data_IF_307123023791
#
_entry.id   IF_307123023791
#
_cell.length_a   1.000
_cell.length_b   1.000
_cell.length_c   1.000
_cell.angle_alpha   90.00
_cell.angle_beta   90.00
_cell.angle_gamma   90.00
#
_symmetry.space_group_name_H-M   'P 1'
#
loop_
_entity.id
_entity.type
_entity.pdbx_description
1 polymer ?
#
# COMPACT_ATOMS: atom_id res chain seq x y z
N UNK A 1 57.96 19.16 18.18
CA UNK A 1 57.23 18.19 18.60
C UNK A 1 56.13 18.49 17.98
N UNK A 2 55.80 17.83 16.70
CA UNK A 2 54.44 18.03 15.56
C UNK A 2 53.07 17.54 16.64
N UNK A 3 52.28 18.22 17.01
CA UNK A 3 51.16 17.98 17.79
C UNK A 3 50.08 17.77 15.78
N UNK A 4 49.85 16.51 15.55
CA UNK A 4 48.75 16.25 14.21
C UNK A 4 47.15 16.49 15.34
N UNK A 5 46.34 17.02 14.98
CA UNK A 5 44.84 17.05 15.69
C UNK A 5 43.71 17.07 14.29
N UNK A 6 43.53 15.82 14.03
CA UNK A 6 41.92 15.06 13.39
C UNK A 6 41.16 16.53 13.16
N UNK A 7 40.89 16.10 12.22
CA UNK A 7 39.40 16.62 11.57
C UNK A 7 38.83 15.75 11.88
N UNK A 8 37.92 16.01 12.98
CA UNK A 8 36.13 15.78 13.60
C UNK A 8 35.31 16.22 12.33
N UNK A 9 35.20 15.39 11.34
CA UNK A 9 33.74 15.42 9.83
C UNK A 9 32.65 15.21 10.71
N UNK A 10 32.06 16.33 11.78
CA UNK A 10 31.07 16.21 11.81
C UNK A 10 29.66 15.57 11.32
N UNK A 11 29.61 14.41 11.05
CA UNK A 11 28.40 14.85 10.00
C UNK A 11 26.96 14.69 10.68
N UNK A 12 26.47 15.51 10.12
CA UNK A 12 25.46 15.93 10.49
C UNK A 12 23.84 14.80 10.20
N UNK A 13 23.36 14.48 10.73
CA UNK A 13 22.47 13.07 10.45
C UNK A 13 21.30 14.18 10.02
N UNK A 14 20.61 14.14 9.12
CA UNK A 14 19.84 15.26 8.22
C UNK A 14 18.56 14.11 9.19
N UNK A 15 18.33 14.04 10.30
CA UNK A 15 16.94 13.76 10.85
C UNK A 15 15.89 14.36 9.85
N UNK A 16 15.46 13.99 8.68
CA UNK A 16 14.17 14.67 8.44
C UNK A 16 12.98 14.26 9.26
N UNK A 17 12.58 15.55 9.82
CA UNK A 17 11.09 14.91 10.79
C UNK A 17 10.46 15.05 9.46
N UNK A 18 9.90 13.45 9.07
CA UNK A 18 8.58 13.54 8.54
C UNK A 18 7.54 13.77 9.88
N UNK A 19 6.90 14.92 8.99
CA UNK A 19 5.88 15.58 9.36
C UNK A 19 4.66 14.35 8.79
N UNK A 20 4.31 13.88 10.16
CA UNK A 20 3.16 13.10 10.16
C UNK A 20 2.25 13.80 10.15
N UNK A 21 1.48 14.04 9.00
CA UNK A 21 0.40 15.32 8.79
C UNK A 21 -0.52 14.39 9.90
N UNK A 22 -1.36 15.44 10.77
CA UNK A 22 -2.22 15.37 11.61
C UNK A 22 -3.41 14.70 10.82
N UNK A 23 -3.53 13.27 11.57
CA UNK A 23 -4.35 12.43 11.33
C UNK A 23 -5.89 13.26 11.75
N UNK A 24 -6.67 13.11 10.83
CA UNK A 24 -8.39 14.02 11.48
C UNK A 24 -8.72 12.64 12.61
N UNK A 25 -9.28 12.89 13.70
CA UNK A 25 -9.10 11.87 14.48
C UNK A 25 -10.60 10.86 13.98
N UNK A 26 -11.17 11.21 13.17
CA UNK A 26 -11.99 10.38 12.73
C UNK A 26 -11.46 9.42 11.80
N UNK A 27 -11.02 9.92 10.94
CA UNK A 27 -10.37 8.79 9.56
C UNK A 27 -9.57 7.63 9.75
N UNK A 28 -8.65 7.95 11.41
CA UNK A 28 -7.85 7.10 12.31
C UNK A 28 -8.51 6.03 12.73
N UNK A 29 -10.09 6.30 13.52
CA UNK A 29 -10.58 5.34 13.73
C UNK A 29 -11.57 4.97 12.81
N UNK A 30 -11.60 5.19 11.99
CA UNK A 30 -12.13 4.74 10.45
C UNK A 30 -11.02 3.41 9.94
N UNK A 31 -9.59 3.95 9.66
CA UNK A 31 -8.94 2.76 9.34
C UNK A 31 -8.71 1.72 10.42
N UNK A 32 -8.60 1.73 12.06
CA UNK A 32 -8.98 1.19 12.30
C UNK A 32 -9.93 0.35 12.55
N UNK A 33 -11.08 0.74 12.14
CA UNK A 33 -12.63 -0.21 12.95
C UNK A 33 -12.65 -1.41 10.90
N UNK A 34 -11.86 -0.63 10.43
CA UNK A 34 -12.06 -1.02 8.96
C UNK A 34 -10.32 -2.83 9.07
N UNK A 35 -9.56 -2.64 9.64
CA UNK A 35 -8.56 -3.62 10.33
C UNK A 35 -9.52 -4.77 10.91
N UNK A 36 -10.32 -4.08 12.04
CA UNK A 36 -11.27 -5.30 12.96
C UNK A 36 -12.39 -5.77 12.03
N UNK A 37 -12.64 -5.20 10.88
CA UNK A 37 -13.59 -5.78 10.18
C UNK A 37 -12.86 -6.88 9.39
N UNK A 38 -11.92 -7.14 9.04
CA UNK A 38 -10.71 -8.03 8.23
C UNK A 38 -10.16 -9.27 9.75
N UNK A 39 -10.68 -8.90 10.67
CA UNK A 39 -9.81 -9.86 11.89
C UNK A 39 -8.52 -9.38 11.87
N UNK A 40 -7.70 -8.51 11.47
CA UNK A 40 -6.63 -7.71 11.93
C UNK A 40 -6.44 -7.07 12.97
N UNK A 41 -5.73 -8.02 14.09
CA UNK A 41 -5.93 -7.18 15.59
C UNK A 41 -4.14 -6.79 15.12
N UNK A 42 -3.70 -5.03 15.47
CA UNK A 42 -2.28 -5.13 15.93
C UNK A 42 -2.55 -3.96 16.82
N UNK A 43 -1.38 -3.51 17.69
CA UNK A 43 -1.72 -2.33 18.56
C UNK A 43 -1.42 -1.44 18.07
N UNK A 44 -2.28 0.07 18.21
CA UNK A 44 -2.74 1.22 17.93
C UNK A 44 -1.25 1.54 16.78
N UNK A 45 -0.43 1.35 17.80
CA UNK A 45 0.89 2.02 17.06
C UNK A 45 1.42 1.35 16.36
N UNK A 46 1.60 -0.07 16.13
CA UNK A 46 2.17 -0.71 15.22
C UNK A 46 0.86 -0.46 13.70
N UNK A 47 -0.09 -0.44 13.82
CA UNK A 47 -1.31 -0.38 12.68
C UNK A 47 -1.05 1.12 12.04
N UNK A 48 -0.60 2.64 12.81
CA UNK A 48 -0.03 3.85 12.20
C UNK A 48 1.07 3.15 11.69
N UNK A 49 1.82 3.01 12.53
CA UNK A 49 3.76 2.94 12.10
C UNK A 49 3.37 2.29 10.27
N UNK A 50 2.86 1.21 10.72
CA UNK A 50 3.16 -0.04 9.11
C UNK A 50 1.90 0.48 8.16
N UNK A 51 0.85 1.61 8.24
CA UNK A 51 -0.02 1.46 7.37
C UNK A 51 0.77 3.19 7.25
N UNK A 52 1.33 3.87 7.51
CA UNK A 52 2.38 4.63 6.72
C UNK A 52 3.46 4.20 6.04
N UNK A 53 4.23 3.02 6.67
CA UNK A 53 5.47 2.68 5.87
C UNK A 53 5.06 1.67 4.80
N UNK A 54 3.51 0.97 4.17
CA UNK A 54 2.64 1.15 2.98
C UNK A 54 3.50 1.90 2.04
N UNK A 55 2.76 2.80 2.05
CA UNK A 55 3.22 4.47 1.43
C UNK A 55 4.07 4.55 1.28
N UNK A 56 5.52 5.24 1.84
CA UNK A 56 6.64 4.87 1.66
C UNK A 56 7.19 3.93 1.04
N UNK A 57 7.22 2.90 1.06
CA UNK A 57 7.40 1.22 0.31
C UNK A 57 6.87 1.81 -1.21
N UNK A 58 5.81 2.19 -1.56
CA UNK A 58 4.47 2.18 -1.94
C UNK A 58 5.25 3.14 -3.64
N UNK A 59 6.19 3.81 -2.50
CA UNK A 59 6.62 5.65 -3.44
C UNK A 59 8.12 5.05 -4.00
N UNK A 60 8.66 3.58 -3.35
CA UNK A 60 10.08 3.61 -4.27
C UNK A 60 10.06 2.81 -5.61
N UNK A 61 11.16 2.92 -6.32
CA UNK A 61 10.69 3.14 -7.98
C UNK A 61 11.16 1.83 -7.85
N UNK A 62 10.29 1.28 -8.84
CA UNK A 62 10.30 -0.23 -9.18
C UNK A 62 9.46 -1.10 -8.13
N UNK A 63 9.11 -0.63 -6.99
CA UNK A 63 8.25 -1.68 -6.22
C UNK A 63 6.93 -1.50 -6.90
N UNK A 64 5.99 -2.81 -6.78
CA UNK A 64 4.95 -3.02 -7.44
C UNK A 64 4.04 -3.19 -6.14
N UNK A 65 2.56 -3.07 -6.33
CA UNK A 65 1.97 -3.24 -4.77
C UNK A 65 2.20 -5.10 -4.53
N UNK A 66 2.38 -5.77 -5.34
CA UNK A 66 2.68 -7.53 -4.96
C UNK A 66 3.87 -7.56 -3.99
N UNK A 67 4.79 -6.72 -4.23
CA UNK A 67 6.14 -6.59 -3.50
C UNK A 67 5.66 -6.08 -2.17
N UNK A 68 5.07 -5.03 -2.22
CA UNK A 68 4.64 -4.37 -0.63
C UNK A 68 3.73 -5.24 0.70
N UNK A 69 2.47 -6.08 -0.25
CA UNK A 69 1.82 -7.26 0.04
C UNK A 69 2.83 -8.50 0.34
N UNK A 70 3.79 -8.60 -0.73
CA UNK A 70 4.88 -9.70 -0.16
C UNK A 70 5.84 -9.41 1.11
N UNK A 71 6.21 -8.35 1.14
CA UNK A 71 6.78 -7.45 2.58
C UNK A 71 6.15 -7.52 3.88
N UNK A 72 4.58 -7.31 3.43
CA UNK A 72 3.64 -7.29 4.67
C UNK A 72 3.22 -8.60 4.78
N UNK A 73 3.58 -9.87 4.73
CA UNK A 73 3.15 -11.19 4.54
C UNK A 73 4.59 -11.43 5.40
N UNK A 74 5.60 -11.13 4.84
CA UNK A 74 7.25 -11.46 5.39
C UNK A 74 7.17 -10.26 6.99
N UNK A 75 6.77 -9.47 7.32
CA UNK A 75 6.21 -8.89 8.62
C UNK A 75 5.20 -9.47 9.79
N UNK A 76 4.49 -10.11 9.18
CA UNK A 76 2.96 -10.82 9.68
C UNK A 76 3.15 -12.60 9.44
N UNK A 77 3.99 -13.33 9.63
CA UNK A 77 3.66 -14.47 9.82
C UNK A 77 2.70 -15.29 9.22
N UNK A 78 1.76 -15.05 10.15
CA UNK A 78 0.03 -15.38 11.01
C UNK A 78 -0.57 -15.17 9.63
N UNK A 79 -0.24 -13.91 8.95
CA UNK A 79 -1.29 -13.31 7.69
C UNK A 79 -1.02 -14.24 6.58
N UNK A 80 -2.51 -14.51 5.69
CA UNK A 80 -2.49 -14.53 4.57
C UNK A 80 -2.51 -13.85 3.18
N UNK A 81 -2.54 -13.96 1.90
CA UNK A 81 -2.18 -12.92 1.05
C UNK A 81 -3.37 -12.04 1.16
N UNK A 82 -4.47 -12.42 1.22
CA UNK A 82 -5.91 -11.81 1.34
C UNK A 82 -6.06 -11.07 3.09
N UNK A 83 -5.63 -11.09 3.96
CA UNK A 83 -5.03 -10.09 5.01
C UNK A 83 -4.37 -9.41 4.96
N UNK A 84 -2.95 -9.42 3.98
CA UNK A 84 -1.82 -8.41 3.68
C UNK A 84 -2.89 -7.51 2.71
N UNK A 85 -3.38 -7.71 1.77
CA UNK A 85 -4.68 -7.25 1.05
C UNK A 85 -5.32 -5.99 1.90
N UNK A 86 -5.38 -7.19 2.90
CA UNK A 86 -6.78 -5.99 3.23
C UNK A 86 -6.00 -4.78 3.88
N UNK A 87 -4.93 -5.00 4.49
CA UNK A 87 -4.37 -4.19 5.61
C UNK A 87 -3.62 -3.17 4.52
N UNK A 88 -2.69 -3.43 2.89
CA UNK A 88 -2.72 -2.56 2.32
C UNK A 88 -3.67 -1.89 1.63
N UNK A 89 -4.57 -2.13 0.99
CA UNK A 89 -5.56 -1.11 0.48
C UNK A 89 -6.34 -0.49 1.36
N UNK A 90 -6.41 -0.43 2.85
CA UNK A 90 -6.72 0.13 3.90
C UNK A 90 -5.80 1.37 4.23
N UNK A 91 -4.47 0.94 4.34
CA UNK A 91 -3.44 2.17 4.50
C UNK A 91 -2.97 2.51 3.00
N UNK A 92 -3.30 2.24 2.10
CA UNK A 92 -3.39 3.36 0.72
C UNK A 92 -4.39 3.70 1.19
N UNK A 93 -5.65 3.69 0.97
CA UNK A 93 -6.39 4.68 1.20
C UNK A 93 -6.42 5.71 2.19
N UNK A 94 -5.65 5.46 3.60
CA UNK A 94 -5.86 6.23 4.66
C UNK A 94 -4.15 7.35 3.79
N UNK A 95 -3.20 6.42 4.01
CA UNK A 95 -1.96 7.36 3.82
C UNK A 95 -1.59 7.49 3.00
N UNK A 96 -2.07 7.20 1.47
CA UNK A 96 -1.59 7.53 -0.10
C UNK A 96 -2.54 8.05 -0.53
N UNK A 97 -3.08 9.01 0.09
CA UNK A 97 -4.36 9.72 -0.97
C UNK A 97 -4.31 10.01 -2.72
N UNK A 98 -2.63 10.19 -2.85
CA UNK A 98 -2.39 10.96 -4.16
C UNK A 98 -2.14 9.80 -5.19
N UNK A 99 -2.73 8.56 -4.23
CA UNK A 99 -2.38 7.33 -5.28
C UNK A 99 -3.33 6.96 -5.82
N UNK A 100 -4.35 7.13 -4.72
CA UNK A 100 -6.00 6.91 -5.15
C UNK A 100 -6.37 8.09 -6.24
N UNK A 101 -6.09 8.01 -7.82
CA UNK A 101 -6.86 8.70 -8.69
C UNK A 101 -8.09 9.04 -8.34
N UNK A 102 -8.58 10.26 -8.61
CA UNK A 102 -10.37 10.63 -8.09
C UNK A 102 -11.44 10.37 -9.59
N UNK A 103 -10.86 9.26 -9.74
CA UNK A 103 -11.76 7.94 -10.26
C UNK A 103 -11.55 6.69 -10.14
N UNK A 104 -11.07 6.52 -9.60
CA UNK A 104 -10.37 4.65 -9.02
C UNK A 104 -10.91 4.73 -7.44
N UNK A 105 -11.92 4.69 -7.90
CA UNK A 105 -13.24 3.55 -7.12
C UNK A 105 -12.16 2.26 -6.90
N UNK A 106 -11.77 2.05 -6.37
CA UNK A 106 -11.39 0.57 -6.13
C UNK A 106 -12.91 -0.12 -6.14
N UNK A 107 -13.43 -0.81 -6.48
CA UNK A 107 -14.50 -1.97 -6.32
C UNK A 107 -13.98 -2.82 -5.37
N UNK A 108 -14.77 -2.33 -3.92
CA UNK A 108 -15.10 -2.91 -2.95
C UNK A 108 -15.93 -4.05 -3.66
N UNK A 109 -15.37 -5.00 -3.52
CA UNK A 109 -15.75 -6.58 -3.32
C UNK A 109 -17.37 -6.36 -2.81
N UNK A 110 -17.99 -5.91 -2.92
CA UNK A 110 -19.49 -6.21 -2.74
C UNK A 110 -20.16 -7.35 -3.07
N UNK A 111 -20.53 -8.20 -1.94
CA UNK A 111 -21.15 -9.64 -2.04
C UNK A 111 -22.38 -9.77 -2.92
N UNK A 112 -22.58 -8.98 -3.98
CA UNK A 112 -23.72 -9.00 -4.88
C UNK A 112 -23.43 -8.14 -6.43
N UNK A 113 -22.68 -8.87 -6.74
CA UNK A 113 -22.52 -8.97 -8.33
C UNK A 113 -21.97 -10.45 -9.18
N UNK A 114 -22.90 -11.47 -8.48
CA UNK A 114 -23.26 -12.72 -9.60
C UNK A 114 -23.13 -12.30 -10.70
N UNK A 115 -22.23 -12.89 -11.76
CA UNK A 115 -22.30 -13.01 -12.75
C UNK A 115 -22.56 -12.43 -14.54
N UNK A 116 -22.08 -11.48 -14.64
CA UNK A 116 -22.88 -11.30 -16.15
C UNK A 116 -21.51 -10.13 -16.52
N UNK A 117 -20.15 -10.90 -16.65
CA UNK A 117 -19.34 -10.29 -18.15
C UNK A 117 -19.81 -10.84 -19.18
N UNK A 118 -20.47 -9.74 -20.23
CA UNK A 118 -20.72 -10.65 -21.65
C UNK A 118 -19.28 -10.62 -22.44
N UNK A 119 -18.89 -11.62 -22.89
CA UNK A 119 -17.53 -11.86 -23.62
C UNK A 119 -17.45 -11.38 -24.65
N UNK A 120 -17.05 -10.21 -25.30
CA UNK A 120 -16.86 -9.23 -26.12
C UNK A 120 -16.31 -10.46 -26.91
N UNK A 121 -17.09 -11.12 -28.08
CA UNK A 121 -15.94 -11.49 -29.09
C UNK A 121 -15.43 -10.82 -29.80
N UNK A 122 -14.39 -10.89 -30.10
CA UNK A 122 -13.46 -9.52 -31.06
C UNK A 122 -13.10 -10.61 -32.06
N UNK A 123 -13.74 -10.05 -33.11
CA UNK A 123 -13.40 -10.56 -34.57
C UNK A 123 -12.11 -10.64 -35.09
N UNK A 124 -12.23 -11.94 -35.75
CA UNK A 124 -11.00 -12.62 -36.81
C UNK A 124 -11.94 -12.81 -37.94
N UNK A 125 -11.95 -12.01 -38.55
CA UNK A 125 -12.43 -11.66 -39.39
C UNK A 125 -11.31 -11.93 -40.67
N UNK A 126 -11.51 -12.48 -41.99
CA UNK A 126 -10.49 -12.33 -43.06
C UNK A 126 -9.46 -13.57 -43.33
N UNK A 127 -9.78 -14.72 -43.60
CA UNK A 127 -9.47 -15.34 -44.76
C UNK A 127 -9.31 -16.00 -45.73
N UNK A 128 -9.40 -15.48 -47.20
CA UNK A 128 -9.47 -15.29 -48.17
C UNK A 128 -9.84 -16.76 -49.17
N UNK A 129 -10.73 -17.20 -50.42
CA UNK A 129 -10.96 -18.34 -51.01
C UNK A 129 -9.54 -18.50 -51.95
N UNK A 130 -9.35 -20.13 -51.93
CA UNK A 130 -8.82 -20.68 -52.53
C UNK A 130 -9.53 -21.17 -54.07
N UNK A 131 -8.59 -21.18 -55.19
CA UNK A 131 -9.09 -21.52 -56.58
C UNK A 131 -9.52 -23.23 -56.75
#
# INVERSE_FOLDING_TARGET
MAAAALCVASSTAIVAPVYAAPSTPGKEVAYLRTLERFGLHLSHDDTFAQGVAVCLVSEESGRTRTDVIAQVMGMHPEWNRIDAQHFVGAAEERYCPDKLSPGAHYPVCSPDETSAAPFRTADLREGGPRP
#
